data_IF_840763474331
#
_entry.id   IF_840763474331
#
_cell.length_a   1.000
_cell.length_b   1.000
_cell.length_c   1.000
_cell.angle_alpha   90.00
_cell.angle_beta   90.00
_cell.angle_gamma   90.00
#
_symmetry.space_group_name_H-M   'P 1'
#
loop_
_entity.id
_entity.type
_entity.pdbx_description
1 polymer ?
#
# COMPACT_ATOMS: atom_id res chain seq x y z
N UNK A 1 -1.07 -8.25 5.22
CA UNK A 1 -2.00 -8.16 5.69
C UNK A 1 -2.29 -7.24 7.44
N UNK A 2 -1.38 -8.00 8.31
CA UNK A 2 -0.61 -7.93 9.41
C UNK A 2 -0.35 -6.75 10.00
N UNK A 3 0.50 -5.97 9.27
CA UNK A 3 1.35 -4.74 9.33
C UNK A 3 0.84 -3.43 9.01
N UNK A 4 -0.17 -4.11 8.40
CA UNK A 4 -1.15 -2.93 7.39
C UNK A 4 -1.75 -2.47 8.74
N UNK A 5 -2.68 -3.49 8.92
CA UNK A 5 -3.76 -3.29 9.95
C UNK A 5 -2.93 -2.87 11.55
N UNK A 6 -1.65 -2.96 11.51
CA UNK A 6 -1.21 -2.41 12.68
C UNK A 6 -0.94 -1.01 12.21
N UNK A 7 -0.13 -0.58 11.47
CA UNK A 7 -0.26 0.91 11.20
C UNK A 7 -1.85 1.47 11.15
N UNK A 8 -2.80 0.71 10.36
CA UNK A 8 -3.55 1.58 10.90
C UNK A 8 -4.16 2.07 12.22
N UNK A 9 -4.34 1.02 12.56
CA UNK A 9 -4.12 1.08 14.43
C UNK A 9 -3.57 2.35 15.18
N UNK A 10 -2.49 2.39 14.84
CA UNK A 10 -1.48 3.12 15.60
C UNK A 10 -1.77 4.58 15.31
N UNK A 11 -2.15 4.81 14.13
CA UNK A 11 -2.53 6.23 13.14
C UNK A 11 -4.17 6.85 13.92
N UNK A 12 -4.80 5.54 13.87
CA UNK A 12 -6.49 5.40 14.72
C UNK A 12 -5.96 5.98 15.72
N UNK A 13 -5.43 5.19 16.95
CA UNK A 13 -4.84 5.91 18.35
C UNK A 13 -4.43 6.71 18.61
N UNK A 14 -3.46 7.29 17.39
CA UNK A 14 -2.50 8.68 17.88
C UNK A 14 -3.30 9.51 17.68
N UNK A 15 -4.73 9.62 16.92
CA UNK A 15 -5.43 11.04 16.94
C UNK A 15 -6.40 10.79 18.35
N UNK A 16 -6.74 10.05 18.74
CA UNK A 16 -7.42 10.04 20.34
C UNK A 16 -6.31 10.02 21.27
N UNK A 17 -5.14 9.50 21.41
CA UNK A 17 -4.21 9.61 22.43
C UNK A 17 -3.65 11.33 22.32
N UNK A 18 -3.88 12.37 21.53
CA UNK A 18 -2.97 13.21 21.27
C UNK A 18 -4.42 14.41 21.78
N UNK A 19 -5.53 14.11 21.75
CA UNK A 19 -6.95 14.83 22.87
C UNK A 19 -6.70 14.68 23.56
N UNK A 20 -6.23 13.34 24.65
CA UNK A 20 -6.21 12.81 25.96
C UNK A 20 -5.11 13.31 26.51
N UNK A 21 -4.02 13.68 25.73
CA UNK A 21 -2.82 14.62 26.37
C UNK A 21 -3.19 16.01 26.17
N UNK A 22 -3.80 16.70 25.31
CA UNK A 22 -3.99 17.84 25.69
C UNK A 22 -5.01 18.47 26.66
N UNK A 23 -5.57 17.59 26.93
CA UNK A 23 -6.59 17.39 28.67
C UNK A 23 -6.23 17.60 29.57
N UNK A 24 -4.93 16.28 29.75
CA UNK A 24 -4.28 15.50 30.58
C UNK A 24 -3.75 16.86 31.35
N UNK A 25 -2.39 17.82 30.25
CA UNK A 25 -1.66 18.32 30.46
C UNK A 25 -2.27 20.12 30.97
N UNK A 26 -3.59 20.14 30.15
CA UNK A 26 -3.84 21.37 30.81
C UNK A 26 -4.60 21.24 32.23
N UNK A 27 -5.02 20.18 33.23
CA UNK A 27 -4.94 20.46 34.20
C UNK A 27 -3.93 19.54 35.64
N UNK A 28 -3.22 19.72 35.13
CA UNK A 28 -1.69 19.98 35.61
C UNK A 28 -1.18 21.27 36.09
N UNK A 29 -0.42 21.76 36.97
CA UNK A 29 -0.06 23.05 37.74
C UNK A 29 0.97 22.78 37.94
N UNK A 30 2.14 23.56 37.99
CA UNK A 30 3.73 24.13 38.81
C UNK A 30 4.14 23.16 38.12
N UNK A 31 4.97 22.33 38.16
CA UNK A 31 6.32 21.59 38.08
C UNK A 31 5.85 19.99 37.52
N UNK A 32 4.72 19.81 38.31
CA UNK A 32 4.06 18.41 37.73
C UNK A 32 3.62 18.75 36.87
N UNK A 33 3.20 19.76 36.43
CA UNK A 33 2.86 20.08 34.85
C UNK A 33 3.82 19.97 33.76
N UNK A 34 5.61 20.47 34.02
CA UNK A 34 6.49 20.43 33.20
C UNK A 34 6.58 18.72 33.01
N UNK A 35 6.55 17.60 34.11
CA UNK A 35 7.20 16.20 34.20
C UNK A 35 6.20 16.12 32.84
N UNK A 36 4.65 15.90 33.28
CA UNK A 36 3.68 15.57 32.02
C UNK A 36 3.41 16.23 31.14
N UNK A 37 4.18 17.53 30.34
CA UNK A 37 4.50 17.76 29.30
C UNK A 37 5.71 16.65 28.57
N UNK A 38 6.71 16.83 29.52
CA UNK A 38 7.78 15.92 29.01
C UNK A 38 7.76 14.50 28.61
N UNK A 39 6.53 13.68 29.72
CA UNK A 39 5.98 12.72 29.29
C UNK A 39 5.75 12.15 28.17
N UNK A 40 4.53 13.63 28.00
CA UNK A 40 3.52 13.20 26.92
C UNK A 40 4.56 13.27 25.17
N UNK A 41 5.34 14.26 25.55
CA UNK A 41 6.26 14.24 24.13
C UNK A 41 7.09 13.05 23.64
N UNK A 42 7.66 12.77 25.26
CA UNK A 42 8.54 11.65 24.73
C UNK A 42 7.45 10.38 24.16
N UNK A 43 6.13 10.35 24.98
CA UNK A 43 5.17 9.16 24.49
C UNK A 43 4.92 9.49 22.56
N UNK A 44 4.49 10.60 22.63
CA UNK A 44 4.47 11.14 21.05
C UNK A 44 5.00 10.88 20.28
N UNK A 45 6.67 11.09 20.25
CA UNK A 45 7.81 10.80 19.86
C UNK A 45 7.92 9.32 19.28
N UNK A 46 7.88 8.44 20.48
CA UNK A 46 8.16 6.81 20.22
C UNK A 46 6.83 6.78 19.60
N UNK A 47 5.89 6.94 19.59
CA UNK A 47 4.53 6.26 18.52
C UNK A 47 4.86 6.94 17.43
N UNK A 48 5.05 8.42 16.71
CA UNK A 48 5.90 8.76 15.75
C UNK A 48 7.00 7.95 15.18
N UNK A 49 7.79 7.54 15.79
CA UNK A 49 8.98 6.35 15.27
C UNK A 49 8.48 5.50 14.81
N UNK A 50 7.64 4.66 16.04
CA UNK A 50 7.02 3.01 15.47
C UNK A 50 6.05 3.39 14.07
N UNK A 51 5.54 4.56 14.02
CA UNK A 51 4.91 4.52 12.38
C UNK A 51 5.49 4.82 11.46
N UNK A 52 6.62 5.91 11.49
CA UNK A 52 7.93 5.66 10.38
C UNK A 52 8.20 4.52 10.24
N UNK A 53 8.72 3.68 11.17
CA UNK A 53 9.43 2.79 10.94
C UNK A 53 8.48 1.34 10.05
N UNK A 54 7.28 1.63 10.83
CA UNK A 54 6.63 0.75 10.01
C UNK A 54 6.30 0.71 8.48
N UNK A 55 5.67 2.28 8.44
CA UNK A 55 5.91 2.66 6.71
C UNK A 55 6.70 2.63 6.66
N UNK A 56 8.00 2.76 6.73
CA UNK A 56 9.52 2.07 5.90
C UNK A 56 9.22 0.96 5.20
N UNK A 57 9.16 -0.09 6.23
CA UNK A 57 9.08 -1.73 6.12
C UNK A 57 7.93 -1.84 5.46
N UNK A 58 6.71 -1.36 5.11
CA UNK A 58 5.80 -1.78 4.75
C UNK A 58 6.08 -1.20 2.65
N UNK A 59 6.93 -0.06 2.84
CA UNK A 59 6.92 0.56 1.46
C UNK A 59 8.03 -0.02 0.97
N UNK A 60 9.35 -0.73 1.63
CA UNK A 60 10.26 -1.22 1.54
C UNK A 60 9.76 -2.70 0.60
N UNK A 61 8.75 -3.90 1.67
CA UNK A 61 8.56 -4.80 1.26
C UNK A 61 7.01 -4.76 -0.05
N UNK A 62 6.89 -3.51 -0.49
CA UNK A 62 6.12 -3.69 -1.84
C UNK A 62 7.33 -3.53 -2.76
N UNK A 63 8.39 -2.46 -2.66
CA UNK A 63 9.20 -2.25 -3.56
C UNK A 63 10.16 -3.53 -3.92
N UNK A 64 10.07 -4.33 -3.15
CA UNK A 64 11.03 -5.26 -3.18
C UNK A 64 10.08 -6.53 -3.97
N UNK A 65 8.58 -6.61 -3.75
CA UNK A 65 7.48 -7.38 -4.39
C UNK A 65 7.63 -7.28 -5.30
N UNK A 66 7.96 -6.24 -6.20
CA UNK A 66 7.96 -5.41 -7.46
C UNK A 66 9.53 -5.48 -8.13
N UNK A 67 10.06 -5.94 -7.12
CA UNK A 67 11.46 -5.84 -7.79
C UNK A 67 12.32 -4.23 -7.49
N UNK A 68 12.32 -3.61 -7.05
CA UNK A 68 11.97 -1.93 -7.33
C UNK A 68 13.51 -2.21 -6.62
N UNK A 69 14.76 -1.71 -6.80
CA UNK A 69 16.22 -2.05 -5.93
C UNK A 69 15.57 -0.98 -4.63
N UNK A 70 15.75 -1.44 -3.16
CA UNK A 70 15.84 -0.73 -2.23
C UNK A 70 17.20 0.16 -1.68
N UNK A 71 16.85 1.36 -1.21
CA UNK A 71 18.36 2.24 -0.75
C UNK A 71 19.24 1.28 0.05
N UNK A 72 20.26 1.56 0.25
CA UNK A 72 20.94 0.45 1.05
C UNK A 72 21.27 0.96 2.73
N UNK A 73 21.12 0.60 3.69
CA UNK A 73 21.37 1.03 4.49
C UNK A 73 21.77 2.30 5.36
N UNK A 74 23.30 2.09 4.15
CA UNK A 74 24.27 3.52 5.02
C UNK A 74 24.68 4.01 3.79
N UNK A 75 23.65 4.35 3.35
CA UNK A 75 22.42 5.39 2.33
C UNK A 75 22.19 6.60 3.42
N UNK A 76 22.89 7.33 4.15
CA UNK A 76 22.10 8.71 5.16
C UNK A 76 21.42 9.66 4.37
N UNK A 77 21.13 9.73 2.95
CA UNK A 77 20.10 10.38 2.32
C UNK A 77 18.50 9.88 2.22
N UNK A 78 18.86 8.69 2.30
CA UNK A 78 17.67 8.01 1.97
C UNK A 78 17.20 7.29 3.83
N UNK A 79 17.76 6.95 4.21
CA UNK A 79 17.57 6.68 5.87
C UNK A 79 18.16 7.69 6.72
N UNK A 80 17.09 7.70 7.52
CA UNK A 80 17.42 8.32 9.29
C UNK A 80 17.71 8.41 10.19
N UNK A 81 18.31 8.13 11.12
CA UNK A 81 18.24 7.29 12.13
C UNK A 81 16.69 7.89 13.12
N UNK A 82 15.71 6.82 13.92
CA UNK A 82 15.28 6.88 14.50
C UNK A 82 15.12 7.05 15.96
N UNK A 83 13.99 8.40 16.99
CA UNK A 83 14.52 8.46 18.27
C UNK A 83 14.84 7.37 19.26
N UNK A 84 14.07 6.00 18.95
CA UNK A 84 14.71 5.29 19.22
C UNK A 84 15.85 4.62 19.16
N UNK A 85 16.74 4.09 20.31
CA UNK A 85 17.88 3.83 19.81
C UNK A 85 18.17 2.82 19.40
N UNK A 86 18.93 2.43 17.59
CA UNK A 86 18.72 1.27 16.87
C UNK A 86 17.61 1.04 15.77
N UNK A 87 16.58 2.05 15.86
CA UNK A 87 15.59 2.07 15.02
C UNK A 87 16.17 3.08 13.78
N UNK A 88 15.92 2.69 12.41
CA UNK A 88 16.19 3.62 10.91
C UNK A 88 14.82 3.55 10.39
N UNK A 89 14.57 4.61 10.02
CA UNK A 89 13.39 4.69 8.80
C UNK A 89 13.83 5.59 7.47
N UNK A 90 12.74 5.30 6.47
CA UNK A 90 13.45 6.02 5.38
C UNK A 90 12.58 7.30 5.65
N UNK A 91 13.90 8.28 5.12
CA UNK A 91 13.79 10.04 4.81
C UNK A 91 12.48 10.01 4.11
N UNK A 92 11.31 10.95 4.51
CA UNK A 92 10.23 11.55 3.47
C UNK A 92 10.70 11.52 2.04
N UNK A 93 11.97 12.15 1.39
CA UNK A 93 12.25 12.19 -0.12
C UNK A 93 12.42 10.81 -0.73
N UNK A 94 13.43 9.82 0.21
CA UNK A 94 13.15 7.96 -0.25
C UNK A 94 11.64 7.92 0.06
N UNK A 95 11.11 7.77 0.75
CA UNK A 95 9.81 7.16 0.73
C UNK A 95 8.86 7.87 -0.71
N UNK A 96 8.71 9.17 -0.73
CA UNK A 96 8.38 9.57 -2.02
C UNK A 96 8.87 8.78 -3.58
N UNK A 97 9.66 8.81 -3.71
CA UNK A 97 11.22 8.29 -4.66
C UNK A 97 10.01 6.78 -4.67
N UNK A 98 10.52 6.01 -3.64
CA UNK A 98 10.05 4.85 -3.41
C UNK A 98 8.74 4.50 -4.47
N UNK A 99 7.56 4.73 -3.54
CA UNK A 99 6.27 5.23 -3.65
C UNK A 99 5.62 5.48 -5.51
N UNK A 100 6.65 6.41 -5.97
CA UNK A 100 6.44 6.93 -7.63
C UNK A 100 6.82 5.82 -8.35
N UNK A 101 8.08 5.30 -8.31
CA UNK A 101 8.34 4.16 -8.21
C UNK A 101 7.69 2.89 -8.44
N UNK A 102 7.23 2.76 -7.37
CA UNK A 102 5.97 1.81 -7.16
C UNK A 102 4.69 1.81 -8.07
N UNK A 103 4.11 3.49 -8.26
CA UNK A 103 2.98 3.48 -9.10
C UNK A 103 3.30 2.95 -10.21
N UNK A 104 4.72 3.86 -10.83
CA UNK A 104 5.08 3.70 -12.15
C UNK A 104 5.09 2.56 -12.42
N UNK A 105 5.62 1.24 -11.65
CA UNK A 105 5.62 0.28 -11.99
C UNK A 105 4.56 -0.84 -12.44
N UNK A 106 3.62 -0.45 -11.33
CA UNK A 106 2.48 -0.70 -11.26
C UNK A 106 1.29 -0.26 -12.49
N UNK A 107 1.39 1.09 -13.43
CA UNK A 107 0.78 1.18 -14.53
C UNK A 107 1.55 0.52 -15.59
N UNK A 108 2.59 -0.06 -15.31
CA UNK A 108 3.23 -0.70 -16.45
C UNK A 108 3.12 -2.02 -16.63
N UNK A 109 2.64 -2.71 -15.44
CA UNK A 109 2.14 -4.15 -15.14
C UNK A 109 0.40 -4.23 -15.77
N UNK A 110 0.12 -2.95 -15.10
CA UNK A 110 -1.60 -3.16 -15.43
C UNK A 110 -1.86 -3.17 -17.29
N UNK A 111 -0.70 -2.20 -17.54
CA UNK A 111 -0.95 -1.92 -19.36
C UNK A 111 -0.39 -3.08 -19.95
N UNK A 112 0.39 -3.77 -19.94
CA UNK A 112 0.53 -5.20 -20.17
C UNK A 112 -1.00 -5.77 -19.93
N UNK A 113 -1.21 -6.29 -18.88
CA UNK A 113 -2.58 -7.31 -18.75
C UNK A 113 -3.74 -6.44 -19.67
N UNK A 114 -3.84 -4.94 -19.81
CA UNK A 114 -4.89 -4.44 -20.35
C UNK A 114 -4.41 -4.89 -22.08
N UNK A 115 -3.59 -4.89 -22.44
CA UNK A 115 -3.12 -5.88 -23.49
C UNK A 115 -3.20 -7.02 -24.54
N UNK A 116 -2.83 -7.70 -23.13
CA UNK A 116 -3.08 -9.07 -23.29
C UNK A 116 -4.61 -9.13 -23.31
N UNK A 117 -5.41 -8.86 -22.46
CA UNK A 117 -6.48 -8.68 -22.80
C UNK A 117 -7.51 -7.85 -23.50
N UNK A 118 -7.20 -7.02 -24.47
CA UNK A 118 -7.30 -6.36 -25.57
C UNK A 118 -7.56 -6.96 -26.70
N UNK A 119 -6.12 -7.20 -26.81
CA UNK A 119 -5.50 -7.97 -28.14
C UNK A 119 -5.25 -9.46 -28.28
N UNK A 120 -5.16 -9.83 -27.26
CA UNK A 120 -5.24 -11.22 -27.32
C UNK A 120 -6.76 -12.14 -27.02
N UNK A 121 -7.36 -11.96 -25.74
CA UNK A 121 -8.43 -12.76 -25.24
C UNK A 121 -9.51 -12.35 -26.05
N UNK A 122 -10.12 -11.08 -26.53
CA UNK A 122 -11.40 -10.45 -27.27
C UNK A 122 -10.91 -10.91 -28.81
N UNK A 123 -9.97 -10.76 -29.44
CA UNK A 123 -10.34 -11.87 -30.70
C UNK A 123 -10.33 -13.48 -30.95
N UNK A 124 -10.04 -13.94 -29.65
CA UNK A 124 -10.11 -15.39 -29.28
C UNK A 124 -11.66 -16.01 -28.90
N UNK A 125 -12.36 -14.79 -28.03
CA UNK A 125 -13.00 -15.28 -27.72
C UNK A 125 -14.47 -14.57 -28.94
N UNK A 126 -14.14 -13.85 -29.42
CA UNK A 126 -15.18 -13.70 -30.87
C UNK A 126 -15.10 -15.16 -31.84
N UNK A 127 -14.05 -15.12 -31.81
CA UNK A 127 -14.06 -16.73 -33.00
C UNK A 127 -14.49 -17.66 -32.08
N UNK A 128 -14.39 -18.30 -30.72
CA UNK A 128 -14.87 -19.60 -30.35
C UNK A 128 -16.70 -18.97 -30.34
N UNK A 129 -16.78 -17.57 -30.18
CA UNK A 129 -18.52 -17.68 -30.37
C UNK A 129 -19.08 -17.37 -31.53
N UNK A 130 -18.52 -17.06 -32.81
CA UNK A 130 -18.84 -17.33 -34.50
C UNK A 130 -18.41 -19.04 -34.24
N UNK A 131 -17.81 -19.46 -34.04
CA UNK A 131 -17.66 -21.10 -34.29
C UNK A 131 -18.83 -21.49 -33.34
N UNK A 132 -19.03 -21.57 -32.54
CA UNK A 132 -20.45 -22.07 -32.02
C UNK A 132 -21.71 -21.56 -32.54
N UNK A 133 -21.69 -20.42 -32.92
CA UNK A 133 -23.16 -19.93 -34.10
C UNK A 133 -22.96 -20.54 -34.94
N UNK A 134 -21.89 -20.67 -35.79
CA UNK A 134 -21.95 -21.51 -37.14
C UNK A 134 -22.48 -23.03 -37.10
N UNK A 135 -22.63 -23.91 -36.07
CA UNK A 135 -22.60 -25.12 -35.51
C UNK A 135 -24.06 -25.23 -35.07
N UNK A 136 -24.67 -23.82 -34.41
CA UNK A 136 -25.88 -24.12 -33.86
C UNK A 136 -27.09 -23.80 -35.49
N UNK A 137 -26.17 -22.84 -35.95
CA UNK A 137 -27.04 -22.81 -37.44
C UNK A 137 -26.73 -24.18 -38.18
N UNK A 138 -26.29 -24.73 -38.24
CA UNK A 138 -26.19 -26.51 -39.76
C UNK A 138 -26.76 -27.17 -38.68
N UNK A 139 -26.79 -27.25 -37.08
CA UNK A 139 -27.85 -28.29 -36.46
C UNK A 139 -29.56 -27.68 -37.16
N UNK A 140 -29.69 -26.40 -36.75
CA UNK A 140 -31.47 -25.77 -36.93
C UNK A 140 -31.41 -26.28 -38.50
N UNK A 141 -30.43 -25.98 -39.75
CA UNK A 141 -30.73 -26.23 -40.81
C UNK A 141 -30.99 -27.79 -41.19
N UNK A 142 -30.49 -28.84 -40.21
CA UNK A 142 -30.50 -30.33 -40.64
C UNK A 142 -32.24 -30.50 -40.22
N UNK A 143 -32.31 -30.04 -38.71
CA UNK A 143 -33.79 -30.23 -38.25
C UNK A 143 -34.84 -29.43 -39.17
N UNK A 144 -34.43 -28.42 -39.78
CA UNK A 144 -35.43 -28.05 -40.66
C UNK A 144 -36.09 -28.98 -42.05
N UNK A 145 -34.48 -29.52 -42.56
CA UNK A 145 -34.89 -31.07 -43.69
C UNK A 145 -35.85 -32.02 -43.37
N UNK A 146 -35.54 -32.69 -41.85
CA UNK A 146 -36.10 -33.94 -41.21
C UNK A 146 -37.85 -33.43 -40.99
N UNK A 147 -38.09 -32.56 -40.66
CA UNK A 147 -39.25 -32.33 -40.12
C UNK A 147 -40.18 -32.04 -41.61
N UNK A 148 -39.80 -32.25 -43.08
CA UNK A 148 -40.80 -32.18 -43.83
C UNK A 148 -40.58 -33.50 -44.26
#
# INVERSE_FOLDING_TARGET
>A
MRREFELWWLERNRRKSNKSYSAYVAKAKGEEQQLRICEAISDRDERRDQIQGLRSMLISDRAEGLGIPIPALSDSESWEPGRIPGTTHLTLKAQAQLLQAIRTERKEQWGMAAFVLQDIVTPMGGLLVGLLGMIMGLLSLIHSFHSK
#
